data_IF_711600796623
#
_entry.id   IF_711600796623
#
_cell.length_a   1.000
_cell.length_b   1.000
_cell.length_c   1.000
_cell.angle_alpha   90.00
_cell.angle_beta   90.00
_cell.angle_gamma   90.00
#
_symmetry.space_group_name_H-M   'P 1'
#
loop_
_entity.id
_entity.type
_entity.pdbx_description
1 polymer ?
#
# COMPACT_ATOMS: atom_id res chain seq x y z
N UNK A 1 11.40 -2.01 -5.90
CA UNK A 1 11.87 -0.97 -6.66
C UNK A 1 12.19 0.19 -5.60
N UNK A 2 12.85 1.35 -6.35
CA UNK A 2 13.31 2.59 -5.93
C UNK A 2 11.69 3.50 -5.73
N UNK A 3 11.74 4.19 -4.80
CA UNK A 3 10.50 5.28 -5.24
C UNK A 3 11.53 6.20 -6.01
N UNK A 4 10.50 7.13 -7.04
CA UNK A 4 10.60 8.00 -8.27
C UNK A 4 10.23 9.26 -7.50
N UNK A 5 10.70 10.73 -8.18
CA UNK A 5 10.25 11.81 -8.29
C UNK A 5 10.37 12.85 -6.53
N UNK A 6 10.79 12.13 -6.24
CA UNK A 6 11.11 12.47 -5.00
C UNK A 6 11.35 13.80 -4.24
N UNK A 7 11.43 14.40 -5.23
CA UNK A 7 11.58 15.98 -5.66
C UNK A 7 10.72 16.40 -5.84
N UNK A 8 9.57 15.98 -6.57
CA UNK A 8 8.60 17.03 -6.94
C UNK A 8 7.47 17.04 -5.96
N UNK A 9 7.04 18.74 -5.50
CA UNK A 9 6.16 19.50 -4.45
C UNK A 9 5.10 18.48 -4.37
N UNK A 10 4.28 18.05 -5.58
CA UNK A 10 2.84 17.20 -5.46
C UNK A 10 3.29 15.97 -4.70
N UNK A 11 4.53 15.13 -4.74
CA UNK A 11 4.76 13.76 -4.50
C UNK A 11 5.13 13.93 -3.19
N UNK A 12 6.05 14.97 -2.53
CA UNK A 12 5.85 15.35 -0.89
C UNK A 12 4.94 15.88 -0.70
N UNK A 13 3.37 16.68 -0.95
CA UNK A 13 3.04 16.96 -0.53
C UNK A 13 1.54 15.64 -0.44
N UNK A 14 1.55 14.82 -1.25
CA UNK A 14 0.73 13.29 -1.21
C UNK A 14 1.42 12.48 -0.44
N UNK A 15 2.53 12.75 0.04
CA UNK A 15 3.25 11.83 1.09
C UNK A 15 2.84 12.23 2.35
N UNK A 16 3.14 13.67 2.65
CA UNK A 16 2.71 14.28 3.90
C UNK A 16 0.99 13.66 3.75
N UNK A 17 0.06 13.56 3.28
CA UNK A 17 -1.11 13.82 3.63
C UNK A 17 -1.48 12.06 4.13
N UNK A 18 -0.84 11.37 3.57
CA UNK A 18 -0.99 9.95 3.14
C UNK A 18 -0.20 9.53 4.73
N UNK A 19 0.47 9.99 4.62
CA UNK A 19 0.86 9.56 6.41
C UNK A 19 0.74 9.90 7.41
N UNK A 20 0.08 11.42 7.21
CA UNK A 20 -0.05 11.99 7.94
C UNK A 20 -1.98 11.80 8.36
N UNK A 21 -2.28 13.44 7.55
CA UNK A 21 -4.11 13.76 8.11
C UNK A 21 -4.59 12.55 7.77
N UNK A 22 -4.73 11.71 6.60
CA UNK A 22 -5.41 10.75 5.80
C UNK A 22 -5.57 9.45 7.02
N UNK A 23 -4.27 9.09 7.35
CA UNK A 23 -3.95 7.97 8.37
C UNK A 23 -3.81 6.60 7.60
N UNK A 24 -3.13 6.60 6.28
CA UNK A 24 -3.11 5.53 5.44
C UNK A 24 -2.13 4.73 6.13
N UNK A 25 -1.07 5.62 6.30
CA UNK A 25 -0.04 5.09 6.97
C UNK A 25 0.29 3.62 8.43
N UNK A 26 -1.30 3.96 9.10
CA UNK A 26 -1.38 2.83 9.90
C UNK A 26 -1.55 0.95 9.48
N UNK A 27 -2.11 1.04 8.38
CA UNK A 27 -1.93 -0.46 7.90
C UNK A 27 -1.01 -0.15 6.65
N UNK A 28 -0.49 1.28 5.59
CA UNK A 28 0.61 0.67 4.83
C UNK A 28 1.52 1.34 5.19
N UNK A 29 2.05 0.56 6.39
CA UNK A 29 3.76 1.11 7.03
C UNK A 29 4.79 1.36 6.04
N UNK A 30 5.38 2.89 6.15
CA UNK A 30 6.48 2.95 5.32
C UNK A 30 7.17 2.14 5.21
N UNK A 31 8.01 1.11 5.96
CA UNK A 31 9.52 0.58 5.92
C UNK A 31 9.32 -0.22 6.86
N UNK A 32 10.24 -1.36 6.75
CA UNK A 32 10.75 -2.74 7.58
C UNK A 32 12.53 -2.66 7.40
N UNK A 33 13.04 -3.16 8.52
CA UNK A 33 14.26 -3.54 8.42
C UNK A 33 14.00 -5.21 8.29
N UNK A 34 14.65 -5.91 7.22
CA UNK A 34 14.82 -7.10 7.00
C UNK A 34 15.73 -8.18 8.11
N UNK A 35 15.24 -9.31 8.93
CA UNK A 35 15.60 -10.12 9.54
C UNK A 35 17.43 -10.09 9.10
N UNK A 36 18.49 -10.55 10.30
CA UNK A 36 19.66 -10.85 10.03
C UNK A 36 19.41 -12.18 9.44
N UNK A 37 21.03 -12.49 8.66
CA UNK A 37 21.20 -13.85 7.33
C UNK A 37 20.28 -15.08 8.46
N UNK A 38 20.75 -15.07 9.21
CA UNK A 38 20.57 -16.37 10.77
C UNK A 38 19.09 -16.80 10.88
N UNK A 39 18.02 -17.01 10.04
CA UNK A 39 17.19 -17.13 9.99
C UNK A 39 17.13 -18.62 9.70
N UNK A 40 17.86 -19.31 10.64
CA UNK A 40 17.78 -20.48 10.87
C UNK A 40 16.56 -21.53 11.02
N UNK A 41 16.10 -21.36 11.61
CA UNK A 41 14.69 -21.44 12.22
C UNK A 41 12.94 -21.46 11.40
N UNK A 42 13.74 -20.88 9.73
CA UNK A 42 12.43 -20.63 8.44
C UNK A 42 12.58 -22.85 8.13
N UNK A 43 11.67 -23.62 8.55
CA UNK A 43 11.75 -24.63 8.18
C UNK A 43 11.43 -24.69 6.27
N UNK A 44 10.86 -23.43 5.91
CA UNK A 44 10.25 -23.20 4.86
C UNK A 44 11.62 -23.08 3.65
N UNK A 45 12.58 -22.24 4.40
CA UNK A 45 13.70 -22.06 3.30
C UNK A 45 14.68 -23.05 3.68
N UNK A 46 14.61 -24.04 4.81
CA UNK A 46 15.93 -25.02 4.99
C UNK A 46 16.58 -25.23 5.63
N UNK A 47 16.79 -23.57 5.98
CA UNK A 47 18.14 -23.13 7.12
C UNK A 47 18.48 -22.33 6.26
N UNK A 48 18.36 -22.23 4.82
CA UNK A 48 19.30 -21.29 3.52
C UNK A 48 19.86 -19.80 3.96
N UNK A 49 20.77 -19.47 4.12
CA UNK A 49 21.19 -18.26 4.57
C UNK A 49 20.95 -17.15 3.15
N UNK A 50 20.02 -16.08 3.34
CA UNK A 50 19.89 -15.24 2.86
C UNK A 50 21.02 -13.74 2.68
N UNK A 51 21.51 -13.83 2.23
CA UNK A 51 22.81 -12.50 2.99
C UNK A 51 22.46 -11.36 2.25
N UNK A 52 22.17 -11.46 0.60
CA UNK A 52 21.90 -10.55 -0.22
C UNK A 52 20.20 -9.94 0.33
N UNK A 53 19.36 -10.06 0.93
CA UNK A 53 18.67 -9.66 1.29
C UNK A 53 18.41 -9.14 3.04
N UNK A 54 19.44 -9.11 4.09
CA UNK A 54 19.97 -9.29 5.67
C UNK A 54 19.63 -7.86 5.82
N UNK A 55 19.38 -7.18 7.04
CA UNK A 55 19.50 -6.27 7.76
C UNK A 55 19.07 -4.98 6.61
N UNK A 56 18.30 -5.35 5.63
CA UNK A 56 18.07 -3.95 4.72
C UNK A 56 16.49 -3.24 5.08
N UNK A 57 16.78 -1.77 4.64
CA UNK A 57 15.53 -1.35 4.90
C UNK A 57 14.87 -1.09 3.34
N UNK A 58 13.75 -1.43 3.77
CA UNK A 58 12.80 -1.61 2.55
C UNK A 58 11.50 -1.31 2.92
N UNK A 59 10.94 -0.36 1.85
CA UNK A 59 9.95 0.11 2.13
C UNK A 59 8.25 -0.37 1.00
N UNK A 60 8.38 -1.45 1.61
CA UNK A 60 6.73 -2.01 0.96
C UNK A 60 5.38 -0.83 0.96
N UNK A 61 5.27 0.08 2.00
CA UNK A 61 4.48 0.47 2.12
C UNK A 61 3.13 -0.59 2.57
N UNK A 62 3.17 -1.35 3.81
CA UNK A 62 2.40 -2.43 4.08
C UNK A 62 2.82 -2.76 5.10
N UNK A 63 1.87 -3.02 6.21
CA UNK A 63 2.47 -4.00 7.38
C UNK A 63 1.96 -5.62 7.56
N UNK A 64 1.45 -5.96 6.43
CA UNK A 64 1.58 -7.78 5.86
C UNK A 64 0.20 -8.33 6.37
N UNK A 65 -0.29 -7.37 7.48
CA UNK A 65 -1.45 -8.05 8.11
C UNK A 65 -2.89 -8.09 7.56
N UNK A 66 -3.98 -9.02 8.37
CA UNK A 66 -5.03 -8.39 7.59
C UNK A 66 -5.91 -7.52 8.49
N UNK A 67 -6.65 -6.27 7.93
CA UNK A 67 -7.65 -5.53 7.92
C UNK A 67 -9.16 -6.06 8.12
N UNK A 68 -9.93 -5.63 8.90
CA UNK A 68 -11.39 -5.95 8.36
C UNK A 68 -12.14 -4.52 7.59
N UNK A 69 -11.68 -4.74 6.18
CA UNK A 69 -12.35 -3.65 5.44
C UNK A 69 -13.93 -4.25 4.93
N UNK A 70 -14.40 -5.09 5.07
CA UNK A 70 -15.44 -5.08 4.94
C UNK A 70 -16.04 -5.02 3.68
N UNK A 71 -15.17 -5.69 2.62
CA UNK A 71 -15.00 -5.46 1.19
C UNK A 71 -15.25 -6.92 1.18
N UNK A 72 -16.99 -7.53 1.06
CA UNK A 72 -17.27 -8.56 0.53
C UNK A 72 -16.74 -8.96 -0.90
N UNK A 73 -16.12 -9.90 -0.77
CA UNK A 73 -16.44 -11.12 -2.37
C UNK A 73 -15.89 -12.81 -1.73
N UNK A 74 -15.98 -13.12 -2.98
CA UNK A 74 -16.29 -14.52 -2.30
C UNK A 74 -15.09 -15.40 -2.28
N UNK A 75 -13.93 -14.56 -1.97
CA UNK A 75 -12.26 -15.04 -1.76
C UNK A 75 -12.02 -14.73 -0.40
N UNK A 76 -12.20 -13.39 -0.03
CA UNK A 76 -11.87 -12.71 1.28
C UNK A 76 -12.58 -12.70 2.53
N UNK A 77 -13.87 -12.44 2.55
CA UNK A 77 -15.33 -12.00 3.27
C UNK A 77 -14.51 -10.47 3.49
N UNK A 78 -14.63 -10.53 4.91
CA UNK A 78 -14.30 -9.28 4.95
C UNK A 78 -13.32 -8.76 5.55
N UNK A 79 -12.44 -9.65 5.46
CA UNK A 79 -10.81 -9.27 5.17
C UNK A 79 -9.48 -9.20 4.63
N UNK A 80 -9.13 -8.02 3.97
CA UNK A 80 -8.09 -8.63 3.32
C UNK A 80 -6.70 -7.80 3.83
N UNK A 81 -5.54 -8.77 3.62
CA UNK A 81 -4.21 -8.14 3.76
C UNK A 81 -3.64 -6.67 3.22
N UNK A 82 -3.12 -6.10 4.17
CA UNK A 82 -2.87 -4.79 2.79
C UNK A 82 -1.72 -5.31 2.10
N UNK A 83 -2.11 -5.11 0.78
CA UNK A 83 -1.08 -5.35 -0.45
C UNK A 83 -0.21 -4.08 -0.27
N UNK A 84 1.40 -4.16 -0.47
CA UNK A 84 2.06 -3.40 -1.11
C UNK A 84 2.18 -2.88 -1.88
N UNK A 85 2.41 -1.43 -1.91
CA UNK A 85 2.15 -0.52 -2.38
C UNK A 85 3.46 -0.12 -3.44
N UNK A 86 4.85 -0.90 -3.56
CA UNK A 86 5.66 -0.47 -4.03
C UNK A 86 6.03 -1.19 -5.19
N UNK A 87 6.24 -0.19 -6.47
CA UNK A 87 5.79 -0.34 -7.57
C UNK A 87 4.72 -0.49 -8.26
N UNK A 88 3.65 0.45 -7.84
CA UNK A 88 2.20 -0.09 -8.09
C UNK A 88 2.23 1.08 -9.53
N UNK A 89 3.30 2.56 -9.54
CA UNK A 89 3.25 3.12 -10.92
C UNK A 89 3.87 2.41 -11.46
N UNK A 90 4.30 1.47 -11.82
CA UNK A 90 4.95 0.44 -12.94
C UNK A 90 4.17 -0.67 -13.41
N UNK A 91 3.03 -0.98 -12.77
CA UNK A 91 2.05 -1.74 -12.88
C UNK A 91 1.88 -1.89 -14.43
N UNK A 92 1.06 -0.91 -15.25
CA UNK A 92 0.31 -0.41 -16.71
C UNK A 92 1.67 -1.38 -17.30
N UNK A 93 2.86 -0.73 -17.11
CA UNK A 93 4.65 -0.38 -17.84
C UNK A 93 4.93 -2.44 -18.04
N UNK A 94 4.28 -3.22 -16.58
CA UNK A 94 5.30 -4.18 -16.66
C UNK A 94 4.26 -5.26 -17.14
N UNK A 95 2.77 -5.01 -16.61
CA UNK A 95 1.72 -6.10 -16.67
C UNK A 95 0.46 -5.59 -18.07
N UNK A 96 0.34 -4.20 -18.14
CA UNK A 96 -0.48 -3.60 -19.04
C UNK A 96 -1.80 -3.80 -18.56
N UNK A 97 -1.68 -3.86 -17.30
CA UNK A 97 -2.72 -3.36 -16.63
C UNK A 97 -2.75 -2.37 -15.04
N UNK A 98 -3.79 -1.85 -15.03
CA UNK A 98 -3.72 -0.99 -13.34
C UNK A 98 -4.49 -1.38 -12.81
N UNK A 99 -5.35 -2.40 -12.56
CA UNK A 99 -6.35 -3.26 -11.75
C UNK A 99 -5.86 -3.00 -10.19
N UNK A 100 -6.79 -2.86 -9.15
CA UNK A 100 -6.28 -2.66 -7.68
C UNK A 100 -7.04 -3.60 -7.15
N UNK A 101 -6.66 -3.72 -5.60
CA UNK A 101 -7.56 -4.50 -5.06
C UNK A 101 -7.10 -6.25 -5.11
N UNK A 102 -7.43 -7.12 -4.21
CA UNK A 102 -7.55 -8.75 -4.83
C UNK A 102 -8.28 -8.67 -5.70
N UNK A 103 -9.31 -8.53 -6.33
CA UNK A 103 -10.36 -8.86 -6.99
C UNK A 103 -10.33 -8.04 -7.93
N UNK A 104 -9.15 -7.42 -8.39
CA UNK A 104 -9.31 -6.51 -9.93
C UNK A 104 -10.71 -5.34 -9.87
N UNK A 105 -11.32 -4.95 -8.88
CA UNK A 105 -12.54 -4.32 -8.68
C UNK A 105 -12.44 -2.81 -9.48
N UNK A 106 -11.23 -2.52 -8.32
CA UNK A 106 -10.67 -0.99 -9.11
C UNK A 106 -9.98 -0.88 -9.76
N UNK A 107 -10.01 0.32 -10.51
CA UNK A 107 -9.70 0.19 -12.00
C UNK A 107 -8.32 0.91 -12.19
N UNK A 108 -7.98 2.13 -10.87
CA UNK A 108 -7.22 3.26 -10.44
C UNK A 108 -7.50 3.32 -9.00
N UNK A 109 -6.15 4.05 -8.74
CA UNK A 109 -5.61 4.78 -7.21
C UNK A 109 -7.10 5.18 -6.45
N UNK A 110 -7.58 5.97 -7.11
CA UNK A 110 -8.88 6.83 -6.37
C UNK A 110 -10.03 5.48 -6.24
N UNK A 111 -10.21 4.70 -6.62
CA UNK A 111 -11.43 3.47 -6.70
C UNK A 111 -11.03 2.75 -5.43
N UNK A 112 -9.75 2.47 -5.90
CA UNK A 112 -9.36 1.38 -4.75
C UNK A 112 -9.22 2.22 -3.00
N UNK A 113 -8.49 3.58 -2.98
CA UNK A 113 -9.20 3.97 -2.18
C UNK A 113 -10.84 4.47 -1.67
N UNK A 114 -11.87 4.72 -2.50
CA UNK A 114 -13.02 4.66 -2.41
C UNK A 114 -13.13 3.60 -2.09
N UNK A 115 -13.01 2.16 -2.52
CA UNK A 115 -13.28 1.27 -1.98
C UNK A 115 -13.14 0.59 -0.16
N UNK A 116 -11.93 0.97 0.14
CA UNK A 116 -11.57 1.78 1.35
C UNK A 116 -12.85 1.87 2.61
N UNK A 117 -13.95 2.22 2.02
CA UNK A 117 -15.06 3.14 2.71
C UNK A 117 -16.14 2.48 2.01
N UNK A 118 -16.05 1.23 1.64
CA UNK A 118 -17.61 0.31 1.10
C UNK A 118 -18.33 -0.05 1.96
N UNK A 119 -18.25 -0.12 3.78
CA UNK A 119 -19.00 -0.46 4.70
C UNK A 119 -18.21 0.68 5.66
N UNK A 120 -19.10 1.48 6.65
CA UNK A 120 -18.86 2.23 7.68
C UNK A 120 -18.35 1.59 8.76
N UNK A 121 -18.32 -0.22 8.67
CA UNK A 121 -17.57 -0.89 9.29
C UNK A 121 -16.03 -1.47 9.13
N UNK A 122 -15.09 -0.86 8.01
CA UNK A 122 -14.56 -0.56 7.84
C UNK A 122 -13.50 0.21 8.37
N UNK A 123 -12.26 -0.66 8.61
CA UNK A 123 -11.16 -0.34 9.65
C UNK A 123 -10.52 0.85 8.51
N UNK A 124 -10.59 0.99 7.69
CA UNK A 124 -10.18 2.57 7.04
C UNK A 124 -10.94 3.12 6.58
N UNK A 125 -12.48 3.17 6.71
CA UNK A 125 -13.37 4.29 6.30
C UNK A 125 -13.10 5.37 6.67
N UNK A 126 -12.63 5.88 7.61
CA UNK A 126 -12.51 7.43 8.27
C UNK A 126 -11.15 7.72 7.28
N UNK A 127 -10.42 6.84 6.67
CA UNK A 127 -8.74 7.82 6.10
C UNK A 127 -9.54 7.51 4.38
N UNK A 128 -10.39 6.92 4.12
CA UNK A 128 -11.32 7.01 2.86
C UNK A 128 -12.44 8.38 2.52
N UNK A 129 -12.79 8.51 3.50
CA UNK A 129 -13.96 9.77 4.12
C UNK A 129 -12.61 11.07 4.01
N UNK A 130 -11.71 11.30 4.58
CA UNK A 130 -11.09 12.29 4.48
C UNK A 130 -10.54 12.68 3.49
N UNK A 131 -9.91 11.24 2.39
CA UNK A 131 -9.38 12.05 1.18
C UNK A 131 -10.43 11.74 0.17
N UNK A 132 -11.65 11.42 0.40
CA UNK A 132 -12.73 12.28 -0.53
C UNK A 132 -12.70 13.53 -0.45
N UNK A 133 -13.35 14.15 0.81
CA UNK A 133 -13.18 15.67 1.29
C UNK A 133 -11.76 15.91 0.91
N UNK A 134 -11.23 15.54 0.46
CA UNK A 134 -10.01 16.98 0.34
C UNK A 134 -10.17 17.59 -1.32
N UNK A 135 -9.31 18.94 -1.11
CA UNK A 135 -9.25 19.55 -2.85
C UNK A 135 -8.76 18.60 -3.82
N UNK A 136 -9.11 18.58 -4.77
CA UNK A 136 -9.04 17.98 -6.13
C UNK A 136 -7.53 17.77 -6.16
N UNK A 137 -6.92 18.97 -6.17
CA UNK A 137 -5.18 19.38 -6.01
C UNK A 137 -4.64 18.04 -5.09
N UNK A 138 -4.97 18.05 -3.89
CA UNK A 138 -4.51 17.21 -2.89
C UNK A 138 -4.85 15.81 -3.00
N UNK A 139 -6.24 15.49 -3.60
CA UNK A 139 -6.60 14.25 -3.90
C UNK A 139 -5.57 13.69 -4.82
N UNK A 140 -5.52 14.73 -6.01
CA UNK A 140 -4.16 14.19 -7.02
C UNK A 140 -2.74 14.11 -6.68
N UNK A 141 -2.49 14.87 -5.42
CA UNK A 141 -0.92 14.56 -5.28
C UNK A 141 -0.80 13.55 -4.51
N UNK A 142 -1.97 12.58 -3.84
CA UNK A 142 -1.88 11.19 -2.75
C UNK A 142 -2.02 10.61 -4.27
N UNK A 143 -2.42 10.36 -4.93
CA UNK A 143 -2.34 9.44 -6.25
C UNK A 143 -1.03 9.23 -7.22
N UNK A 144 -0.42 10.86 -7.29
CA UNK A 144 0.94 11.05 -7.62
C UNK A 144 1.84 10.29 -6.74
N UNK A 145 1.74 10.00 -5.46
CA UNK A 145 3.02 9.63 -4.79
C UNK A 145 2.58 8.30 -4.76
N UNK A 146 1.29 8.09 -4.33
CA UNK A 146 1.48 6.18 -4.51
C UNK A 146 1.79 5.82 -6.05
N UNK A 147 1.63 6.52 -7.23
CA UNK A 147 2.17 6.34 -8.65
C UNK A 147 3.91 6.16 -8.19
N UNK A 148 4.35 7.16 -7.48
CA UNK A 148 6.19 7.20 -7.30
C UNK A 148 6.80 6.05 -6.55
N UNK A 149 6.06 5.46 -5.84
CA UNK A 149 6.61 4.07 -5.35
C UNK A 149 6.60 2.69 -5.69
#
# INVERSE_FOLDING_TARGET
PRARNLNDKEVQRGKELFVGDLGCAHCHKASWTTGADNHGSSKILGNKQLPKYANQKIYPYSDFIQHKLDMKNDIHGSWCRTTPLWGRGLSLINSGAEDRLHDARARNEIEAIMWHAYSKNSQAYNAAVKFYKLPKADRDAVVKFIRSI
#
